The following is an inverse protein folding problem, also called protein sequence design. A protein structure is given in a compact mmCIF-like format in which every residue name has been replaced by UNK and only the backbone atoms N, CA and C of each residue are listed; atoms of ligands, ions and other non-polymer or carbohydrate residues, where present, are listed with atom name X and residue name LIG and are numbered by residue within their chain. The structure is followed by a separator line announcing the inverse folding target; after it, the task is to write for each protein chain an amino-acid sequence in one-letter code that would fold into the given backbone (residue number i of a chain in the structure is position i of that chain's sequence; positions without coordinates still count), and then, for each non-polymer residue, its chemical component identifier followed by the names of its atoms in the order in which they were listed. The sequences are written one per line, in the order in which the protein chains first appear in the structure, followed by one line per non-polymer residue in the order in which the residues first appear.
data_IF_156719968682
#
_entry.id   IF_156719968682
#
_cell.length_a   1.000
_cell.length_b   1.000
_cell.length_c   1.000
_cell.angle_alpha   90.00
_cell.angle_beta   90.00
_cell.angle_gamma   90.00
#
_symmetry.space_group_name_H-M   'P 1'
#
loop_
_entity.id
_entity.type
_entity.pdbx_description
1 polymer ?
#
# COMPACT_ATOMS: atom_id res chain seq x y z
N UNK A 1 71.68 64.00 -56.55
CA UNK A 1 70.52 63.15 -56.20
C UNK A 1 70.31 61.68 -56.13
N UNK A 2 70.68 62.05 -54.14
CA UNK A 2 70.85 60.68 -53.07
C UNK A 2 69.72 60.09 -52.05
N UNK A 3 69.21 61.87 -52.32
CA UNK A 3 68.26 61.81 -51.15
C UNK A 3 67.14 61.41 -51.03
N UNK A 4 66.39 61.29 -52.16
CA UNK A 4 64.88 60.38 -52.51
C UNK A 4 65.13 58.75 -51.82
N UNK A 5 65.90 58.02 -52.20
CA UNK A 5 65.87 56.60 -52.51
C UNK A 5 65.98 56.64 -50.81
N UNK A 6 66.60 57.29 -49.89
CA UNK A 6 66.86 57.11 -48.26
C UNK A 6 65.90 57.46 -47.80
N UNK A 7 65.00 58.71 -48.20
CA UNK A 7 63.98 58.76 -47.88
C UNK A 7 62.23 58.08 -48.01
N UNK A 8 62.33 57.08 -49.09
CA UNK A 8 61.13 56.10 -49.46
C UNK A 8 61.57 55.03 -48.23
N UNK A 9 62.92 54.42 -48.02
CA UNK A 9 63.23 53.38 -47.64
C UNK A 9 63.00 54.09 -45.69
N UNK A 10 63.02 55.67 -45.52
CA UNK A 10 62.63 55.62 -44.00
C UNK A 10 60.79 55.48 -43.60
N UNK A 11 60.50 55.81 -44.81
CA UNK A 11 58.91 55.56 -44.92
C UNK A 11 58.35 54.52 -45.16
N UNK A 12 58.98 53.37 -45.86
CA UNK A 12 58.25 52.19 -45.70
C UNK A 12 58.44 51.44 -44.46
N UNK A 13 59.29 52.13 -43.65
CA UNK A 13 60.60 51.10 -42.29
C UNK A 13 59.36 52.10 -41.38
N UNK A 14 58.68 53.01 -41.25
CA UNK A 14 57.61 54.02 -40.81
C UNK A 14 55.94 53.08 -40.40
N UNK A 15 55.89 53.04 -41.95
CA UNK A 15 54.44 52.02 -42.20
C UNK A 15 54.56 50.94 -41.34
N UNK A 16 55.79 50.03 -41.10
CA UNK A 16 56.39 48.87 -41.12
C UNK A 16 56.16 48.80 -39.59
N UNK A 17 56.56 49.88 -38.61
CA UNK A 17 56.15 49.93 -37.50
C UNK A 17 55.06 49.94 -36.88
N UNK A 18 53.97 51.01 -37.76
CA UNK A 18 52.88 51.36 -37.77
C UNK A 18 51.85 50.28 -37.53
N UNK A 19 52.19 49.31 -38.51
CA UNK A 19 51.06 48.04 -38.57
C UNK A 19 51.71 46.96 -37.11
N UNK A 20 53.21 46.98 -37.08
CA UNK A 20 53.50 45.58 -35.50
C UNK A 20 52.66 46.90 -34.91
N UNK A 21 52.55 47.99 -34.64
CA UNK A 21 51.59 48.49 -33.18
C UNK A 21 50.21 48.08 -33.51
N UNK A 22 49.75 48.31 -34.21
CA UNK A 22 48.14 48.13 -34.59
C UNK A 22 47.93 46.13 -34.55
N UNK A 23 48.73 45.67 -34.83
CA UNK A 23 48.63 44.11 -34.37
C UNK A 23 48.74 44.19 -32.92
N UNK A 24 49.92 44.60 -32.15
CA UNK A 24 50.19 44.39 -30.76
C UNK A 24 49.22 45.19 -30.20
N UNK A 25 48.27 46.14 -30.10
CA UNK A 25 46.90 46.50 -29.81
C UNK A 25 45.93 45.69 -30.03
N UNK A 26 45.78 45.11 -31.08
CA UNK A 26 44.36 44.49 -31.52
C UNK A 26 44.37 43.25 -30.79
N UNK A 27 46.07 42.56 -30.79
CA UNK A 27 46.21 41.34 -29.80
C UNK A 27 45.56 41.76 -28.61
N UNK A 28 46.56 43.03 -27.73
CA UNK A 28 46.32 43.09 -26.54
C UNK A 28 44.80 43.01 -25.86
N UNK A 29 43.79 43.99 -27.29
CA UNK A 29 42.34 44.10 -27.20
C UNK A 29 41.85 42.78 -27.39
N UNK A 30 42.08 41.91 -27.75
CA UNK A 30 41.34 40.55 -27.82
C UNK A 30 42.00 39.88 -26.47
N UNK A 31 43.25 39.62 -26.40
CA UNK A 31 43.54 38.94 -24.61
C UNK A 31 42.85 39.74 -23.59
N UNK A 32 41.91 41.13 -23.64
CA UNK A 32 41.32 41.64 -22.62
C UNK A 32 39.72 41.05 -22.49
N UNK A 33 39.50 41.09 -23.93
CA UNK A 33 38.11 40.40 -24.21
C UNK A 33 38.05 39.29 -23.62
N UNK A 34 39.04 38.61 -24.09
CA UNK A 34 38.69 36.91 -23.23
C UNK A 34 38.94 37.00 -21.95
N UNK A 35 39.48 37.65 -21.35
CA UNK A 35 39.68 37.87 -19.56
C UNK A 35 38.53 38.32 -18.93
N UNK A 36 38.06 38.98 -19.96
CA UNK A 36 36.79 39.51 -19.22
C UNK A 36 35.59 38.67 -19.43
N UNK A 37 35.63 37.71 -20.71
CA UNK A 37 34.66 36.77 -20.54
C UNK A 37 34.63 35.49 -19.89
N UNK A 38 36.19 35.05 -19.38
CA UNK A 38 36.35 34.12 -18.75
C UNK A 38 35.75 35.16 -16.79
N UNK A 39 36.34 36.06 -17.11
CA UNK A 39 35.55 36.69 -15.52
C UNK A 39 33.73 36.56 -15.15
N UNK A 40 33.36 36.86 -16.36
CA UNK A 40 31.50 36.65 -16.42
C UNK A 40 31.31 35.84 -16.42
N UNK A 41 32.27 34.37 -16.97
CA UNK A 41 31.29 33.02 -17.02
C UNK A 41 32.01 32.36 -15.92
N UNK A 42 32.97 32.99 -15.12
CA UNK A 42 33.21 32.47 -13.66
C UNK A 42 32.20 32.90 -12.67
N UNK A 43 31.78 33.97 -12.88
CA UNK A 43 30.71 34.95 -11.96
C UNK A 43 29.71 34.20 -11.92
N UNK A 44 29.11 34.29 -12.95
CA UNK A 44 27.69 33.37 -13.39
C UNK A 44 27.71 32.10 -12.80
N UNK A 45 28.78 31.14 -13.05
CA UNK A 45 28.54 29.64 -12.31
C UNK A 45 29.12 29.28 -10.78
N UNK A 46 29.55 31.25 -10.36
CA UNK A 46 29.46 30.87 -8.98
C UNK A 46 28.15 30.77 -8.28
N UNK A 47 27.85 32.20 -9.19
CA UNK A 47 25.96 32.03 -8.57
C UNK A 47 25.24 31.38 -8.81
N UNK A 48 25.18 30.20 -9.87
CA UNK A 48 24.46 28.99 -10.27
C UNK A 48 24.79 28.31 -8.65
N UNK A 49 26.02 28.06 -8.87
CA UNK A 49 26.58 27.24 -7.52
C UNK A 49 25.62 27.71 -6.08
N UNK A 50 25.91 28.72 -5.57
CA UNK A 50 24.86 29.66 -4.84
C UNK A 50 23.67 29.11 -4.92
N UNK A 51 23.34 29.59 -5.50
CA UNK A 51 22.19 28.72 -6.09
C UNK A 51 21.06 27.41 -5.87
N UNK A 52 21.94 26.99 -6.15
CA UNK A 52 21.88 25.34 -5.82
C UNK A 52 22.18 24.79 -4.29
N UNK A 53 23.07 25.94 -3.64
CA UNK A 53 23.62 25.38 -2.43
C UNK A 53 21.86 25.81 -1.91
N UNK A 54 21.68 26.94 -1.88
CA UNK A 54 20.26 27.19 -1.59
C UNK A 54 19.33 26.19 -1.42
N UNK A 55 18.72 25.42 -2.75
CA UNK A 55 17.78 25.06 -2.92
C UNK A 55 18.40 23.50 -2.53
N UNK A 56 19.48 23.10 -2.32
CA UNK A 56 19.69 21.91 -1.46
C UNK A 56 19.04 22.26 -0.34
N UNK A 57 19.44 23.41 0.42
CA UNK A 57 19.25 23.25 1.79
C UNK A 57 17.97 23.20 2.54
N UNK A 58 16.88 23.86 1.65
CA UNK A 58 15.81 23.90 1.68
C UNK A 58 15.18 23.05 1.49
N UNK A 59 15.31 21.97 0.35
CA UNK A 59 14.96 20.74 0.00
C UNK A 59 15.22 20.04 1.40
N UNK A 60 16.50 19.96 1.80
CA UNK A 60 16.92 19.39 3.13
C UNK A 60 16.10 19.84 4.18
N UNK A 61 15.87 20.85 4.51
CA UNK A 61 14.85 21.29 5.42
C UNK A 61 13.35 20.72 5.23
N UNK A 62 12.73 20.68 3.86
CA UNK A 62 11.26 20.12 3.76
C UNK A 62 11.67 18.75 4.62
N UNK A 63 12.07 18.06 3.63
CA UNK A 63 12.61 16.74 4.41
C UNK A 63 12.37 16.51 5.72
N UNK A 64 13.43 16.79 6.17
CA UNK A 64 13.45 16.77 7.73
C UNK A 64 12.25 17.29 8.50
N UNK A 65 11.55 18.39 8.29
CA UNK A 65 10.28 18.78 8.66
C UNK A 65 8.82 17.79 8.23
N UNK A 66 8.60 17.03 7.06
CA UNK A 66 7.92 15.66 6.58
C UNK A 66 8.71 14.70 7.31
N UNK A 67 9.53 14.31 7.39
CA UNK A 67 9.62 13.39 8.40
C UNK A 67 9.14 13.46 9.94
N UNK A 68 9.38 14.44 10.84
CA UNK A 68 8.88 14.90 11.72
C UNK A 68 7.27 14.74 12.01
N UNK A 69 7.00 14.99 10.78
CA UNK A 69 5.52 15.38 10.51
C UNK A 69 4.87 13.67 10.54
N UNK A 70 5.80 12.67 9.89
CA UNK A 70 4.98 11.70 9.84
C UNK A 70 5.23 10.66 10.89
N UNK A 71 6.24 11.02 11.32
CA UNK A 71 6.73 10.24 13.02
C UNK A 71 5.72 10.77 13.84
N UNK A 72 5.39 11.83 14.28
CA UNK A 72 4.54 12.13 15.21
C UNK A 72 3.50 11.68 14.78
N UNK A 73 2.51 11.68 13.76
CA UNK A 73 1.40 10.86 13.22
C UNK A 73 1.56 9.31 13.56
N UNK A 74 2.34 8.63 13.05
CA UNK A 74 2.84 7.39 13.15
C UNK A 74 2.13 7.22 15.32
N UNK A 75 3.27 7.77 16.23
CA UNK A 75 3.22 7.59 17.12
C UNK A 75 1.44 8.00 17.39
N UNK A 76 0.88 8.87 17.29
CA UNK A 76 -0.70 9.13 17.72
C UNK A 76 -1.28 8.68 17.16
N UNK A 77 -1.34 7.53 16.07
CA UNK A 77 -1.85 6.21 15.92
C UNK A 77 -1.32 5.20 16.75
N UNK A 78 -0.56 4.65 16.94
CA UNK A 78 0.09 3.67 17.80
C UNK A 78 -0.61 4.13 19.20
N UNK A 79 -0.56 5.22 20.07
CA UNK A 79 -1.40 5.33 21.08
C UNK A 79 -2.56 5.09 21.06
N UNK A 80 -3.47 5.99 19.83
CA UNK A 80 -4.46 5.43 19.98
C UNK A 80 -5.40 3.86 19.55
N UNK A 81 -4.42 3.39 18.77
CA UNK A 81 -4.88 1.85 18.55
C UNK A 81 -4.29 1.06 19.99
N UNK A 82 -3.25 0.94 20.58
CA UNK A 82 -3.03 0.78 22.15
C UNK A 82 -4.28 0.99 22.85
N UNK A 83 -4.61 2.45 22.99
CA UNK A 83 -5.62 2.35 23.89
C UNK A 83 -7.35 1.83 23.60
N UNK A 84 -7.89 1.74 22.27
CA UNK A 84 -8.75 0.82 21.98
C UNK A 84 -8.61 -0.55 22.01
N UNK A 85 -7.40 -1.16 22.33
CA UNK A 85 -6.83 -2.85 21.92
C UNK A 85 -6.90 -2.80 23.46
N UNK A 86 -6.55 -2.33 24.48
CA UNK A 86 -7.39 -2.11 25.97
C UNK A 86 -8.56 -1.93 26.23
N UNK A 87 -9.51 -1.07 25.68
CA UNK A 87 -10.81 -1.05 25.92
C UNK A 87 -11.39 -2.53 25.53
N UNK A 88 -11.08 -2.82 24.42
CA UNK A 88 -11.56 -3.75 24.04
C UNK A 88 -11.14 -5.30 24.60
N UNK A 89 -9.99 -5.08 25.44
CA UNK A 89 -9.36 -6.56 26.40
C UNK A 89 -10.42 -6.24 27.59
N UNK A 90 -10.56 -5.49 27.95
CA UNK A 90 -11.22 -5.04 29.46
C UNK A 90 -12.73 -5.31 28.93
N UNK A 91 -13.67 -5.18 27.80
CA UNK A 91 -14.96 -5.40 27.42
C UNK A 91 -15.20 -6.78 27.42
N UNK A 92 -13.96 -7.34 26.55
CA UNK A 92 -13.73 -8.88 26.74
C UNK A 92 -13.56 -9.70 27.67
N UNK A 93 -12.92 -8.99 28.96
CA UNK A 93 -12.93 -9.82 30.08
C UNK A 93 -14.16 -10.06 31.17
N UNK A 94 -14.72 -8.78 31.00
CA UNK A 94 -15.68 -8.34 31.70
C UNK A 94 -17.33 -9.11 30.84
N UNK A 95 -16.81 -9.24 29.85
CA UNK A 95 -18.27 -10.40 29.15
C UNK A 95 -18.03 -11.60 29.56
N UNK A 96 -16.50 -12.47 29.56
CA UNK A 96 -16.68 -13.37 29.92
C UNK A 96 -16.65 -13.87 31.21
N UNK A 97 -16.83 -12.84 32.33
CA UNK A 97 -17.19 -13.24 33.50
C UNK A 97 -18.79 -13.32 33.66
N UNK A 98 -19.03 -12.39 33.31
CA UNK A 98 -20.30 -12.68 33.07
C UNK A 98 -21.35 -13.65 32.50
N UNK A 99 -20.80 -14.26 31.42
CA UNK A 99 -20.73 -15.86 31.29
C UNK A 99 -20.81 -16.74 32.02
N UNK A 100 -19.23 -16.81 32.68
CA UNK A 100 -18.67 -17.61 33.73
C UNK A 100 -19.81 -17.64 34.90
N UNK A 101 -20.14 -16.65 35.35
CA UNK A 101 -21.37 -16.48 36.12
C UNK A 101 -22.72 -16.88 35.66
N UNK A 102 -23.19 -16.84 34.55
CA UNK A 102 -24.01 -17.31 34.02
C UNK A 102 -24.53 -18.73 34.08
N UNK A 103 -23.31 -19.05 33.24
CA UNK A 103 -22.79 -20.90 33.67
C UNK A 103 -22.93 -21.30 34.51
N UNK A 104 -22.95 -21.00 36.04
CA UNK A 104 -22.51 -21.17 36.97
C UNK A 104 -24.28 -21.57 37.74
N UNK A 105 -25.13 -20.63 37.55
CA UNK A 105 -26.22 -20.58 38.03
C UNK A 105 -27.06 -21.29 37.10
N UNK A 106 -26.91 -22.07 35.89
CA UNK A 106 -26.94 -22.70 34.93
C UNK A 106 -26.74 -24.27 35.66
N UNK A 107 -25.77 -24.76 36.02
CA UNK A 107 -25.24 -25.78 36.47
C UNK A 107 -25.74 -26.01 37.92
N UNK A 108 -26.17 -25.14 38.70
CA UNK A 108 -26.93 -25.16 39.81
C UNK A 108 -28.11 -25.66 39.66
N UNK A 109 -29.04 -25.31 38.49
CA UNK A 109 -30.35 -25.17 38.47
C UNK A 109 -30.15 -26.82 38.38
N UNK A 110 -31.53 -27.29 39.49
CA UNK A 110 -31.75 -29.09 39.56
C UNK A 110 -32.84 -28.86 38.38
N UNK A 111 -32.29 -30.18 37.56
CA UNK A 111 -33.22 -30.25 36.48
C UNK A 111 -33.97 -31.32 36.66
N UNK A 112 -35.43 -30.72 37.25
CA UNK A 112 -36.57 -30.87 37.05
C UNK A 112 -37.30 -30.86 36.03
N UNK A 113 -37.00 -31.99 34.67
CA UNK A 113 -37.67 -32.53 33.98
C UNK A 113 -39.44 -33.09 34.64
N UNK A 114 -40.29 -32.15 34.30
CA UNK A 114 -41.68 -32.97 34.53
C UNK A 114 -42.00 -34.28 33.43
N UNK A 115 -42.19 -35.28 34.42
CA UNK A 115 -41.94 -36.88 33.83
C UNK A 115 -43.50 -36.25 32.55
N UNK A 116 -43.29 -36.02 31.57
CA UNK A 116 -44.62 -35.96 30.60
C UNK A 116 -44.63 -37.23 29.78
N UNK A 117 -45.83 -38.12 30.65
CA UNK A 117 -46.31 -39.35 30.66
C UNK A 117 -46.55 -39.60 28.76
N UNK A 118 -46.95 -38.76 28.29
CA UNK A 118 -47.40 -38.72 27.05
C UNK A 118 -46.49 -39.03 25.79
N UNK A 119 -45.12 -39.07 25.59
CA UNK A 119 -44.49 -39.35 24.61
C UNK A 119 -44.56 -40.31 23.74
N UNK A 120 -45.75 -40.65 23.74
CA UNK A 120 -45.77 -42.10 22.96
C UNK A 120 -45.79 -41.59 21.21
N UNK A 121 -45.64 -40.44 21.03
CA UNK A 121 -45.37 -40.31 19.29
C UNK A 121 -44.22 -40.71 19.11
N UNK A 122 -44.40 -41.91 18.66
CA UNK A 122 -44.07 -42.45 16.71
C UNK A 122 -43.84 -41.23 16.50
N UNK A 123 -42.48 -40.42 16.21
CA UNK A 123 -42.28 -39.45 15.02
C UNK A 123 -41.90 -40.27 14.00
N UNK A 124 -43.38 -40.33 12.78
CA UNK A 124 -42.83 -40.78 11.42
C UNK A 124 -41.63 -40.38 10.78
N UNK A 125 -40.81 -41.06 10.94
CA UNK A 125 -39.73 -41.16 10.24
C UNK A 125 -39.47 -41.81 8.74
N UNK A 126 -39.55 -39.96 7.78
CA UNK A 126 -40.28 -40.55 6.40
C UNK A 126 -38.39 -40.90 6.35
N UNK A 127 -38.53 -42.08 5.57
CA UNK A 127 -37.14 -42.80 5.13
C UNK A 127 -36.09 -41.68 3.99
N UNK A 128 -35.00 -41.84 4.55
CA UNK A 128 -34.02 -41.31 3.40
C UNK A 128 -33.88 -41.55 2.04
N UNK A 129 -33.69 -40.34 1.31
CA UNK A 129 -34.05 -39.90 -0.25
C UNK A 129 -32.68 -40.72 -0.35
N UNK A 130 -32.60 -41.09 -1.46
CA UNK A 130 -31.88 -41.59 -2.77
C UNK A 130 -31.66 -41.26 -3.59
N UNK A 131 -30.32 -40.18 -4.36
CA UNK A 131 -29.93 -39.61 -5.78
C UNK A 131 -28.91 -40.67 -6.21
N UNK A 132 -29.51 -41.34 -7.25
CA UNK A 132 -29.04 -41.99 -8.23
C UNK A 132 -28.43 -41.29 -9.71
N UNK A 133 -29.12 -40.11 -9.48
CA UNK A 133 -28.52 -39.07 -10.84
C UNK A 133 -29.81 -39.16 -12.28
N UNK A 134 -31.17 -39.48 -11.43
CA UNK A 134 -32.05 -39.78 -13.15
C UNK A 134 -32.96 -38.82 -12.70
N UNK A 135 -33.23 -37.89 -11.58
CA UNK A 135 -33.61 -36.82 -11.36
C UNK A 135 -32.91 -35.58 -11.26
N UNK A 136 -33.52 -34.45 -11.44
CA UNK A 136 -32.46 -33.21 -11.48
C UNK A 136 -31.99 -32.99 -10.08
N UNK A 137 -31.02 -32.42 -9.62
CA UNK A 137 -30.36 -31.89 -8.30
C UNK A 137 -31.21 -31.08 -7.87
N UNK A 138 -32.09 -30.04 -8.61
CA UNK A 138 -32.85 -29.38 -8.42
C UNK A 138 -34.21 -29.74 -7.09
N UNK A 139 -34.77 -30.65 -8.11
CA UNK A 139 -36.11 -31.47 -7.73
C UNK A 139 -35.55 -32.13 -6.71
N UNK A 140 -34.30 -32.73 -6.28
CA UNK A 140 -33.99 -33.48 -5.19
C UNK A 140 -33.70 -33.07 -3.68
N UNK A 141 -32.89 -31.84 -3.98
CA UNK A 141 -33.07 -30.64 -2.78
C UNK A 141 -34.66 -29.94 -2.13
N UNK A 142 -35.53 -29.63 -3.57
CA UNK A 142 -36.45 -29.82 -2.70
C UNK A 142 -37.11 -29.95 -1.72
N UNK A 143 -36.99 -31.89 -2.44
CA UNK A 143 -37.37 -32.86 -1.36
C UNK A 143 -36.59 -33.41 -0.28
N UNK A 144 -35.78 -33.03 -0.61
CA UNK A 144 -34.79 -33.41 0.53
C UNK A 144 -35.03 -32.30 2.03
N UNK A 145 -35.38 -30.71 1.52
CA UNK A 145 -35.35 -29.68 2.16
C UNK A 145 -36.46 -30.32 3.29
N UNK A 146 -37.82 -30.38 2.49
CA UNK A 146 -39.07 -31.14 2.52
C UNK A 146 -39.15 -32.08 3.69
N UNK A 147 -38.33 -33.44 3.35
CA UNK A 147 -37.60 -34.27 4.32
C UNK A 147 -36.98 -34.12 5.31
N UNK A 148 -36.34 -33.22 5.67
CA UNK A 148 -35.09 -32.96 6.43
C UNK A 148 -35.87 -31.87 7.62
N UNK A 149 -37.07 -31.00 6.48
CA UNK A 149 -37.92 -30.26 7.96
C UNK A 149 -39.30 -31.10 8.46
N UNK A 150 -39.20 -32.30 7.21
CA UNK A 150 -40.85 -32.87 8.62
C UNK A 150 -39.95 -34.12 10.01
N UNK A 151 -38.76 -34.68 9.56
CA UNK A 151 -38.10 -34.90 10.27
C UNK A 151 -37.40 -33.92 11.48
N UNK A 152 -37.12 -33.10 11.35
CA UNK A 152 -36.41 -31.67 12.14
C UNK A 152 -35.18 -32.31 12.20
N UNK A 153 -34.76 -32.26 11.27
CA UNK A 153 -33.07 -32.56 11.22
C UNK A 153 -32.35 -31.38 11.47
N UNK A 154 -31.44 -31.37 12.34
CA UNK A 154 -30.66 -30.15 13.04
C UNK A 154 -29.33 -30.35 11.71
N UNK A 155 -28.51 -29.43 11.18
CA UNK A 155 -27.56 -29.03 10.39
C UNK A 155 -26.77 -29.91 10.06
N UNK A 156 -26.67 -30.32 11.44
CA UNK A 156 -25.47 -32.04 11.27
C UNK A 156 -26.09 -33.44 10.49
N UNK A 157 -27.25 -33.67 10.93
CA UNK A 157 -27.89 -34.29 10.55
C UNK A 157 -28.28 -33.87 9.06
N UNK A 158 -28.64 -33.25 8.41
CA UNK A 158 -28.54 -32.53 6.94
C UNK A 158 -27.67 -32.91 6.29
N UNK A 159 -26.72 -32.65 6.65
CA UNK A 159 -25.12 -32.57 6.05
C UNK A 159 -24.57 -34.46 5.91
N UNK A 160 -24.92 -35.29 6.83
CA UNK A 160 -24.78 -36.61 7.20
C UNK A 160 -25.43 -37.42 6.34
N UNK A 161 -26.84 -37.28 6.73
CA UNK A 161 -27.63 -37.42 5.32
C UNK A 161 -27.82 -37.12 3.78
N UNK A 162 -27.54 -35.94 3.42
CA UNK A 162 -27.01 -35.49 2.04
C UNK A 162 -26.11 -36.50 1.81
N UNK A 163 -24.76 -36.82 2.29
CA UNK A 163 -23.86 -37.85 1.87
C UNK A 163 -24.44 -38.94 1.68
N UNK A 164 -24.83 -39.11 2.62
CA UNK A 164 -25.70 -41.15 2.56
C UNK A 164 -26.21 -40.86 1.49
N UNK A 165 -27.33 -39.89 0.95
CA UNK A 165 -28.54 -40.01 0.36
C UNK A 165 -27.44 -40.11 -1.52
N UNK A 166 -26.08 -39.73 -1.56
CA UNK A 166 -25.97 -39.95 -3.05
C UNK A 166 -25.41 -41.59 -3.12
N UNK A 167 -25.61 -41.94 -4.50
CA UNK A 167 -24.91 -43.17 -5.39
C UNK A 167 -24.66 -42.94 -6.46
N UNK A 168 -23.40 -44.26 -6.80
CA UNK A 168 -23.07 -44.06 -7.95
C UNK A 168 -21.86 -42.58 -8.34
N UNK A 169 -22.29 -42.29 -9.85
CA UNK A 169 -21.16 -40.92 -10.53
C UNK A 169 -21.51 -39.75 -9.46
N UNK A 170 -23.01 -39.98 -8.57
CA UNK A 170 -23.17 -38.32 -8.05
C UNK A 170 -21.87 -38.86 -6.41
N UNK A 171 -22.33 -39.72 -5.97
CA UNK A 171 -21.73 -39.86 -4.78
C UNK A 171 -19.83 -39.47 -5.31
N UNK A 172 -19.35 -39.65 -6.42
CA UNK A 172 -17.89 -39.67 -6.82
C UNK A 172 -17.63 -38.12 -6.88
N UNK A 173 -18.52 -37.24 -6.98
CA UNK A 173 -18.38 -35.78 -6.74
C UNK A 173 -17.58 -35.18 -5.07
N UNK A 174 -18.08 -36.00 -4.46
CA UNK A 174 -17.42 -35.91 -2.91
C UNK A 174 -16.45 -36.41 -2.43
N UNK A 175 -15.77 -37.10 -3.30
CA UNK A 175 -14.55 -37.72 -3.00
C UNK A 175 -13.18 -37.08 -3.80
#
# INVERSE_FOLDING_TARGET
MVNTRSQTKMSDNADLLALLAEMKKSMEKGQEEMKKGQEEMKNQIQGVKGKIEEVRNDVQTQIEEVEGKVQRKIGEVEDKVQVKMEEVEEKVQVRIGDLEKRLGELEDRPINFPANPDLTYSRPTVKSLTFYGQTSWTVFKTQFDVVSSANGWNNFVKASQLVTSLRGSAAEVLQ
#
